data_IF_635455159561
#
_entry.id   IF_635455159561
#
_cell.length_a   1.000
_cell.length_b   1.000
_cell.length_c   1.000
_cell.angle_alpha   90.00
_cell.angle_beta   90.00
_cell.angle_gamma   90.00
#
_symmetry.space_group_name_H-M   'P 1'
#
loop_
_entity.id
_entity.type
_entity.pdbx_description
1 polymer ?
#
# COMPACT_ATOMS: atom_id res chain seq x y z
N UNK A 1 8.04 32.26 16.16
CA UNK A 1 7.88 31.52 14.65
C UNK A 1 6.98 30.30 15.34
N UNK A 2 5.51 30.50 14.46
CA UNK A 2 4.58 29.09 14.86
C UNK A 2 5.23 27.59 14.67
N UNK A 3 4.79 27.15 15.90
CA UNK A 3 4.87 25.43 15.28
C UNK A 3 4.25 24.91 13.99
N UNK A 4 5.22 24.22 12.92
CA UNK A 4 4.59 24.05 12.10
C UNK A 4 2.89 22.64 12.46
N UNK A 5 2.38 22.86 12.38
CA UNK A 5 1.21 22.45 12.75
C UNK A 5 0.96 20.54 11.45
N UNK A 6 1.34 21.25 10.23
CA UNK A 6 1.14 20.26 9.04
C UNK A 6 1.66 18.76 9.84
N UNK A 7 1.10 17.56 9.72
CA UNK A 7 1.48 15.97 9.22
C UNK A 7 1.56 15.69 7.59
N UNK A 8 3.02 15.68 7.44
CA UNK A 8 3.06 15.40 6.15
C UNK A 8 3.30 14.02 5.77
N UNK A 9 2.49 13.20 4.97
CA UNK A 9 2.29 12.00 4.36
C UNK A 9 3.12 12.17 3.00
N UNK A 10 4.20 11.87 2.48
CA UNK A 10 5.15 11.36 1.71
C UNK A 10 4.36 9.99 0.50
N UNK A 11 4.37 10.11 -0.77
CA UNK A 11 3.53 9.32 -1.38
C UNK A 11 1.53 9.12 -0.91
N UNK A 12 0.84 8.71 -1.94
CA UNK A 12 -0.06 8.56 -1.79
C UNK A 12 -0.67 7.06 -2.32
N UNK A 13 0.41 6.09 -2.62
CA UNK A 13 -0.22 4.99 -1.81
C UNK A 13 -1.07 4.37 -1.01
N UNK A 14 -0.98 2.83 -1.10
CA UNK A 14 -1.95 2.53 0.11
C UNK A 14 -1.97 2.68 1.61
N UNK A 15 -0.52 2.43 1.97
CA UNK A 15 0.45 2.35 3.08
C UNK A 15 0.19 4.35 3.29
N UNK A 16 0.37 5.59 2.60
CA UNK A 16 0.07 6.60 2.60
C UNK A 16 -0.83 7.04 3.12
N UNK A 17 -2.20 6.70 1.96
CA UNK A 17 -3.53 7.04 2.66
C UNK A 17 -4.17 6.58 4.04
N UNK A 18 -3.70 4.91 4.22
CA UNK A 18 -4.47 4.39 5.27
C UNK A 18 -3.50 5.47 6.36
N UNK A 19 -2.17 5.61 6.11
CA UNK A 19 -1.45 6.58 7.31
C UNK A 19 -2.61 7.74 7.62
N UNK A 20 -2.48 8.56 6.51
CA UNK A 20 -3.28 9.98 6.48
C UNK A 20 -4.80 9.77 7.12
N UNK A 21 -5.41 8.61 6.68
CA UNK A 21 -6.79 8.41 7.21
C UNK A 21 -6.50 8.61 9.14
N UNK A 22 -5.43 7.52 9.09
CA UNK A 22 -4.95 7.22 10.67
C UNK A 22 -4.73 8.96 11.62
N UNK A 23 -3.90 9.31 10.93
CA UNK A 23 -3.11 10.75 11.58
C UNK A 23 -4.39 12.47 11.77
N UNK A 24 -5.63 11.71 10.22
CA UNK A 24 -6.86 12.71 10.50
C UNK A 24 -7.36 12.76 11.63
N UNK A 25 -8.15 10.93 11.68
CA UNK A 25 -8.33 11.03 12.53
C UNK A 25 -8.45 11.12 14.44
N UNK A 26 -7.20 10.82 14.58
CA UNK A 26 -6.35 11.00 15.64
C UNK A 26 -6.10 12.53 15.70
N UNK A 27 -5.98 13.97 14.61
CA UNK A 27 -6.59 14.98 14.94
C UNK A 27 -7.37 15.54 15.74
N UNK A 28 -8.73 15.20 14.84
CA UNK A 28 -9.65 14.95 15.65
C UNK A 28 -10.34 14.57 16.53
N UNK A 29 -9.79 13.53 17.16
CA UNK A 29 -10.03 13.05 18.33
C UNK A 29 -9.26 13.82 19.75
N UNK A 30 -8.11 14.21 19.37
CA UNK A 30 -7.73 15.32 20.23
C UNK A 30 -8.44 16.71 20.40
N UNK A 31 -8.95 16.94 19.30
CA UNK A 31 -9.18 18.44 18.90
C UNK A 31 -10.79 18.10 19.54
N UNK A 32 -11.66 17.34 19.44
CA UNK A 32 -12.87 16.89 20.36
C UNK A 32 -12.28 16.39 21.55
N UNK A 33 -11.46 15.93 22.24
CA UNK A 33 -11.27 15.96 24.03
C UNK A 33 -10.52 16.91 24.61
N UNK A 34 -10.54 18.32 23.64
CA UNK A 34 -9.84 19.48 24.65
C UNK A 34 -11.22 20.80 24.60
N UNK A 35 -12.42 19.67 24.56
CA UNK A 35 -13.50 20.67 24.94
C UNK A 35 -13.82 22.00 24.56
N UNK A 36 -14.35 22.25 23.63
CA UNK A 36 -15.58 23.22 23.22
C UNK A 36 -15.83 23.37 21.90
N UNK A 37 -16.98 23.16 21.26
CA UNK A 37 -16.91 22.91 19.98
C UNK A 37 -16.90 24.47 19.05
N UNK A 38 -15.62 24.75 19.14
CA UNK A 38 -15.11 25.74 18.13
C UNK A 38 -15.67 25.61 16.76
N UNK A 39 -16.87 26.45 16.45
CA UNK A 39 -16.57 25.87 15.08
C UNK A 39 -15.52 25.85 13.80
N UNK A 40 -15.19 24.99 13.34
CA UNK A 40 -13.93 24.75 12.33
C UNK A 40 -14.45 26.30 11.72
N UNK A 41 -14.10 27.11 11.38
CA UNK A 41 -13.47 28.25 10.84
C UNK A 41 -12.76 27.90 9.47
N UNK A 42 -13.07 27.47 8.35
CA UNK A 42 -13.30 27.37 7.16
C UNK A 42 -10.97 28.28 6.79
N UNK A 43 -10.38 28.29 6.94
CA UNK A 43 -8.90 29.39 6.83
C UNK A 43 -8.11 29.27 8.29
N UNK A 44 -8.15 28.71 9.42
CA UNK A 44 -7.36 29.10 10.00
C UNK A 44 -6.19 28.40 9.40
N UNK A 45 -5.38 29.27 9.24
CA UNK A 45 -3.51 29.04 8.92
C UNK A 45 -2.71 28.40 9.84
N UNK A 46 -3.26 28.35 11.25
CA UNK A 46 -3.16 27.83 12.65
C UNK A 46 -3.32 26.20 13.00
N UNK A 47 -4.36 25.74 12.17
CA UNK A 47 -4.91 24.49 12.76
C UNK A 47 -4.22 23.27 12.43
N UNK A 48 -3.89 22.17 13.01
CA UNK A 48 -3.30 21.14 12.60
C UNK A 48 -4.03 20.46 11.49
N UNK A 49 -3.00 19.83 10.33
CA UNK A 49 -4.05 19.34 9.17
C UNK A 49 -2.85 18.38 8.73
N UNK A 50 -3.18 17.07 7.77
CA UNK A 50 -2.73 16.20 7.23
C UNK A 50 -2.57 16.37 5.97
N UNK A 51 -1.56 16.40 5.35
CA UNK A 51 -0.92 16.57 3.56
C UNK A 51 -0.52 15.18 3.20
N UNK A 52 -1.07 14.77 1.95
CA UNK A 52 -0.59 13.69 1.20
C UNK A 52 0.52 14.29 -0.08
N UNK A 53 1.37 14.26 -0.24
CA UNK A 53 2.17 14.35 -1.12
C UNK A 53 2.69 13.61 -2.40
N UNK A 54 1.74 13.54 -2.99
CA UNK A 54 1.76 12.26 -4.02
C UNK A 54 2.88 12.79 -5.93
N UNK A 55 3.68 12.35 -6.08
CA UNK A 55 4.50 12.75 -7.04
C UNK A 55 3.54 12.61 -8.52
N UNK A 56 2.90 11.81 -8.47
CA UNK A 56 2.01 11.57 -9.88
C UNK A 56 0.90 12.09 -9.71
N UNK A 57 0.21 12.05 -10.99
CA UNK A 57 -1.27 12.71 -11.83
C UNK A 57 -2.22 12.57 -10.63
N UNK A 58 -2.26 11.65 -9.85
CA UNK A 58 -3.56 10.95 -9.24
C UNK A 58 -2.93 10.01 -8.04
N UNK A 59 -3.63 9.53 -6.87
CA UNK A 59 -3.23 8.69 -5.69
C UNK A 59 -3.68 7.65 -6.11
N UNK A 60 -3.42 6.41 -5.26
CA UNK A 60 -3.18 5.26 -5.60
C UNK A 60 -3.33 4.51 -6.80
N UNK A 61 -2.34 5.56 -7.95
CA UNK A 61 -2.03 4.44 -9.26
C UNK A 61 -1.27 2.90 -8.82
N UNK A 62 -0.30 2.55 -7.66
CA UNK A 62 -0.01 1.13 -7.13
C UNK A 62 -1.13 0.28 -7.32
N UNK A 63 -2.39 0.91 -6.09
CA UNK A 63 -3.29 0.18 -5.97
C UNK A 63 -3.92 -0.50 -7.19
N UNK A 64 -4.55 0.46 -8.09
CA UNK A 64 -5.13 0.35 -9.71
C UNK A 64 -5.01 -1.01 -10.22
N UNK A 65 -2.77 -0.98 -9.68
CA UNK A 65 -2.12 -1.99 -10.56
C UNK A 65 -2.32 -3.83 -10.08
N UNK A 66 -2.49 -3.43 -8.46
CA UNK A 66 -2.57 -4.66 -8.20
C UNK A 66 -3.62 -5.95 -8.41
N UNK A 67 -3.24 -6.89 -8.22
CA UNK A 67 -4.23 -8.25 -8.58
C UNK A 67 -4.92 -7.90 -9.99
N UNK A 68 -4.40 -7.55 -10.86
CA UNK A 68 -4.79 -7.48 -12.25
C UNK A 68 -6.32 -6.72 -12.68
N UNK A 69 -5.94 -5.13 -11.82
CA UNK A 69 -7.13 -4.34 -11.67
C UNK A 69 -7.88 -4.70 -10.58
N UNK A 70 -8.00 -6.09 -9.69
CA UNK A 70 -8.72 -6.35 -8.52
C UNK A 70 -8.81 -5.96 -7.21
N UNK A 71 -7.22 -5.88 -7.08
CA UNK A 71 -6.64 -5.66 -5.38
C UNK A 71 -7.29 -6.48 -4.78
N UNK A 72 -6.05 -7.72 -4.76
CA UNK A 72 -6.07 -8.51 -3.55
C UNK A 72 -5.50 -7.74 -2.36
N UNK A 73 -6.21 -7.00 -1.25
CA UNK A 73 -5.88 -5.94 -0.59
C UNK A 73 -5.42 -6.67 0.50
N UNK A 74 -6.06 -7.99 0.93
CA UNK A 74 -5.43 -9.11 2.40
C UNK A 74 -6.07 -9.84 2.15
N UNK A 75 -5.53 -10.94 3.52
CA UNK A 75 -6.03 -12.55 3.61
C UNK A 75 -6.80 -12.70 4.53
N UNK A 76 -7.74 -13.24 4.65
CA UNK A 76 -8.46 -14.03 5.86
C UNK A 76 -7.50 -14.28 6.58
N UNK A 77 -6.92 -15.61 6.83
CA UNK A 77 -5.85 -16.05 7.32
C UNK A 77 -4.53 -15.94 7.58
N UNK A 78 -3.88 -14.56 7.75
CA UNK A 78 -2.81 -14.08 7.68
C UNK A 78 -1.86 -14.83 8.76
N UNK A 79 -0.86 -15.44 8.75
CA UNK A 79 0.18 -16.10 9.00
C UNK A 79 1.24 -15.63 9.75
N UNK A 80 1.57 -14.65 10.47
CA UNK A 80 3.02 -14.23 11.13
C UNK A 80 4.18 -14.87 10.28
N UNK A 81 4.14 -15.85 10.64
CA UNK A 81 5.53 -17.02 10.01
C UNK A 81 5.75 -16.67 7.87
N UNK A 82 4.68 -16.10 7.59
CA UNK A 82 4.48 -15.58 6.17
C UNK A 82 5.22 -14.13 6.05
N UNK A 83 5.83 -13.62 6.77
CA UNK A 83 6.58 -12.76 7.12
C UNK A 83 7.65 -12.33 7.74
N UNK A 84 8.72 -12.09 6.90
CA UNK A 84 10.03 -12.03 6.58
C UNK A 84 10.31 -11.38 8.74
N UNK A 85 9.51 -10.77 9.38
CA UNK A 85 9.91 -10.56 10.86
C UNK A 85 8.76 -10.43 11.22
N UNK A 86 8.81 -11.67 11.36
CA UNK A 86 7.50 -12.04 12.24
C UNK A 86 6.79 -11.51 13.64
N UNK A 87 8.09 -11.20 14.29
CA UNK A 87 8.21 -10.90 15.83
C UNK A 87 7.76 -9.07 15.82
N UNK A 88 8.40 -8.48 14.48
CA UNK A 88 7.96 -7.40 14.36
C UNK A 88 6.29 -7.38 14.11
N UNK A 89 6.11 -7.84 13.39
CA UNK A 89 4.25 -7.86 12.48
C UNK A 89 3.52 -8.19 13.78
N UNK A 90 3.80 -9.11 14.64
CA UNK A 90 3.48 -9.94 15.53
C UNK A 90 3.13 -8.49 16.31
N UNK A 91 3.91 -7.66 16.97
CA UNK A 91 3.76 -6.38 17.83
C UNK A 91 2.95 -5.49 17.11
N UNK A 92 2.89 -5.08 15.93
CA UNK A 92 1.98 -3.93 14.59
C UNK A 92 1.27 -4.34 14.94
N UNK A 93 0.50 -5.67 14.61
CA UNK A 93 -0.73 -6.46 14.41
C UNK A 93 -1.80 -5.75 16.16
N UNK A 94 -0.82 -7.00 17.15
CA UNK A 94 -1.47 -6.72 18.25
C UNK A 94 -2.04 -4.95 18.83
N UNK A 95 -1.07 -4.05 19.03
CA UNK A 95 -0.96 -2.60 18.91
C UNK A 95 -2.33 -2.47 18.57
N UNK A 96 -2.28 -2.55 16.86
CA UNK A 96 -3.45 -2.12 16.06
C UNK A 96 -4.95 -2.74 16.58
N UNK A 97 -4.83 -3.93 17.09
CA UNK A 97 -5.97 -4.85 17.94
C UNK A 97 -5.95 -3.85 19.08
N UNK A 98 -5.46 -3.52 19.69
CA UNK A 98 -5.37 -2.76 21.31
C UNK A 98 -6.45 -1.36 20.91
N UNK A 99 -5.85 -0.54 20.02
CA UNK A 99 -6.46 0.74 19.17
C UNK A 99 -7.71 0.04 18.88
N UNK A 100 -7.98 -0.60 18.24
CA UNK A 100 -9.21 -0.57 17.48
C UNK A 100 -10.09 -1.00 18.97
N UNK A 101 -9.83 -2.01 20.16
CA UNK A 101 -10.97 -2.19 21.00
C UNK A 101 -10.61 -0.97 22.01
N UNK A 102 -10.30 -0.04 21.74
CA UNK A 102 -10.22 1.39 22.65
C UNK A 102 -11.04 2.24 21.90
N UNK A 103 -11.43 1.98 20.51
CA UNK A 103 -12.38 3.28 19.90
C UNK A 103 -13.75 2.90 19.72
N UNK A 104 -14.14 1.41 20.11
CA UNK A 104 -15.35 1.19 19.98
C UNK A 104 -16.15 1.39 21.04
N UNK A 105 -17.59 2.20 21.42
CA UNK A 105 -17.84 2.16 22.35
C UNK A 105 -18.69 0.66 22.99
N UNK A 106 -18.62 0.50 24.57
CA UNK A 106 -19.19 -0.32 25.01
C UNK A 106 -19.77 -1.48 24.55
N UNK A 107 -21.57 -0.71 24.09
CA UNK A 107 -22.26 -1.67 23.49
C UNK A 107 -21.85 -2.34 21.90
N UNK A 108 -20.78 -2.24 21.31
CA UNK A 108 -20.65 -2.65 19.92
C UNK A 108 -19.41 -3.77 20.40
N UNK A 109 -19.57 -3.97 21.27
CA UNK A 109 -18.53 -5.66 21.56
C UNK A 109 -19.22 -6.94 20.90
N UNK A 110 -20.14 -6.85 19.77
CA UNK A 110 -20.29 -7.86 19.23
C UNK A 110 -19.64 -8.33 17.91
N UNK A 111 -18.53 -7.28 17.52
CA UNK A 111 -17.78 -7.65 16.44
C UNK A 111 -16.50 -8.90 17.00
N UNK A 112 -17.02 -9.68 17.22
CA UNK A 112 -16.01 -10.73 16.99
C UNK A 112 -15.10 -11.39 15.70
N UNK A 113 -15.75 -10.26 14.55
CA UNK A 113 -15.63 -10.36 13.58
C UNK A 113 -14.38 -10.59 12.66
N UNK A 114 -13.78 -9.67 13.56
CA UNK A 114 -12.21 -9.59 12.07
C UNK A 114 -11.16 -9.45 13.36
N UNK A 115 -10.69 -10.48 13.15
CA UNK A 115 -8.93 -10.96 13.87
C UNK A 115 -8.13 -10.45 13.54
N UNK A 116 -8.07 -9.71 12.42
CA UNK A 116 -7.46 -9.03 11.04
C UNK A 116 -7.61 -6.81 11.27
N UNK A 117 -6.98 -6.53 12.02
CA UNK A 117 -6.93 -5.14 11.99
C UNK A 117 -6.78 -4.38 10.56
N UNK A 118 -6.49 -5.18 9.60
CA UNK A 118 -6.88 -4.77 8.50
C UNK A 118 -8.33 -4.55 8.07
N UNK A 119 -9.06 -5.76 8.17
CA UNK A 119 -10.49 -5.92 7.36
C UNK A 119 -11.11 -4.97 8.92
N UNK A 120 -10.73 -4.76 9.81
CA UNK A 120 -11.49 -3.58 10.75
C UNK A 120 -11.54 -2.40 10.14
N UNK A 121 -10.21 -2.06 9.83
CA UNK A 121 -9.90 -0.40 9.13
C UNK A 121 -10.75 -0.40 7.67
N UNK A 122 -10.88 -1.26 7.10
CA UNK A 122 -11.65 -1.74 5.95
C UNK A 122 -13.31 -1.74 6.09
N UNK A 123 -13.50 -2.41 6.96
CA UNK A 123 -14.62 -2.60 7.37
C UNK A 123 -16.03 -1.11 8.04
N UNK A 124 -14.77 -0.51 8.68
CA UNK A 124 -15.27 0.78 9.25
C UNK A 124 -14.94 1.80 8.34
N UNK A 125 -14.69 1.87 7.36
CA UNK A 125 -14.31 2.72 5.83
C UNK A 125 -15.33 2.53 5.00
N UNK A 126 -16.70 1.04 5.24
CA UNK A 126 -17.27 1.05 4.33
C UNK A 126 -17.45 -0.32 3.29
N UNK A 127 -15.80 -0.43 2.89
CA UNK A 127 -15.13 -1.47 2.07
C UNK A 127 -16.09 -2.42 2.45
N UNK A 128 -16.87 -3.27 1.76
CA UNK A 128 -17.28 -4.69 1.09
C UNK A 128 -16.55 -5.97 0.57
N UNK A 129 -16.14 -6.80 0.48
CA UNK A 129 -15.48 -7.64 0.24
C UNK A 129 -16.05 -9.41 -0.04
N UNK A 130 -14.92 -10.50 -0.46
CA UNK A 130 -15.46 -11.91 -0.66
C UNK A 130 -13.87 -12.22 -0.26
N UNK A 131 -14.11 -13.66 0.01
CA UNK A 131 -13.39 -14.34 0.21
C UNK A 131 -12.76 -14.75 -1.07
N UNK A 132 -11.64 -15.47 -1.52
CA UNK A 132 -11.51 -16.27 -2.43
C UNK A 132 -10.18 -17.78 -2.26
N UNK A 133 -9.72 -18.55 -3.16
CA UNK A 133 -9.25 -19.57 -2.76
C UNK A 133 -7.96 -18.82 -2.00
N UNK A 134 -7.46 -19.82 -0.91
CA UNK A 134 -6.04 -19.61 -0.27
C UNK A 134 -6.42 -18.54 0.71
N UNK A 135 -7.70 -18.03 1.25
CA UNK A 135 -7.97 -16.66 2.09
C UNK A 135 -7.60 -15.54 1.35
N UNK A 136 -7.34 -15.63 0.36
CA UNK A 136 -7.38 -14.04 -0.55
C UNK A 136 -8.72 -13.18 -0.50
N UNK A 137 -8.33 -12.13 -0.23
CA UNK A 137 -9.75 -10.98 -0.13
C UNK A 137 -9.57 -10.16 -1.49
N UNK A 138 -10.59 -9.90 -1.92
CA UNK A 138 -11.30 -8.86 -3.10
C UNK A 138 -12.40 -7.87 -3.16
N UNK A 139 -12.21 -6.73 -3.36
CA UNK A 139 -13.17 -5.84 -2.83
C UNK A 139 -14.97 -6.79 -3.55
N UNK A 140 -15.78 -6.84 -3.15
CA UNK A 140 -17.16 -7.49 -3.73
C UNK A 140 -17.21 -6.80 -4.80
N UNK A 141 -17.23 -5.85 -5.41
CA UNK A 141 -17.23 -4.98 -6.89
C UNK A 141 -15.96 -5.40 -7.88
N UNK A 142 -15.48 -7.08 -7.19
CA UNK A 142 -13.72 -6.94 -7.77
C UNK A 142 -13.10 -5.93 -8.69
N UNK A 143 -12.81 -4.92 -8.08
CA UNK A 143 -12.74 -3.85 -8.76
C UNK A 143 -11.44 -2.99 -7.77
N UNK A 144 -10.26 -2.66 -7.95
CA UNK A 144 -9.38 -2.08 -7.41
C UNK A 144 -9.20 -0.70 -6.94
N UNK A 145 -10.63 -0.15 -8.22
CA UNK A 145 -10.61 0.98 -7.86
C UNK A 145 -11.78 1.19 -6.51
N UNK A 146 -12.53 0.29 -6.37
CA UNK A 146 -13.29 0.15 -5.22
C UNK A 146 -12.65 0.17 -3.72
N UNK A 147 -11.29 -0.24 -3.55
CA UNK A 147 -10.16 -0.04 -2.41
C UNK A 147 -9.93 1.51 -2.77
N UNK A 148 -9.24 1.98 -3.75
CA UNK A 148 -9.06 3.24 -3.99
C UNK A 148 -10.04 4.40 -3.49
N UNK A 149 -11.30 4.23 -3.78
CA UNK A 149 -12.15 5.20 -3.30
C UNK A 149 -12.53 4.78 -1.90
N UNK A 150 -12.68 4.02 -1.74
CA UNK A 150 -12.83 3.54 0.04
C UNK A 150 -11.66 4.46 0.96
N UNK A 151 -10.65 4.06 0.35
CA UNK A 151 -9.81 4.78 1.53
C UNK A 151 -9.66 6.68 1.25
N UNK A 152 -10.02 6.82 -0.16
CA UNK A 152 -10.00 8.19 -0.49
C UNK A 152 -11.14 9.07 0.00
N UNK A 153 -12.18 8.33 -0.11
CA UNK A 153 -13.23 9.15 0.98
C UNK A 153 -13.34 8.63 2.26
N UNK A 154 -12.13 7.80 2.83
CA UNK A 154 -11.57 7.85 4.39
C UNK A 154 -10.80 9.62 4.43
N UNK A 155 -10.04 9.58 3.60
CA UNK A 155 -9.65 11.12 3.78
C UNK A 155 -10.18 12.10 3.81
N UNK A 156 -10.88 11.89 3.03
CA UNK A 156 -12.00 13.16 2.51
C UNK A 156 -12.75 13.48 4.12
N UNK A 157 -13.24 12.06 4.50
CA UNK A 157 -13.83 12.29 6.13
C UNK A 157 -13.02 12.83 7.11
N UNK A 158 -11.79 12.22 6.84
CA UNK A 158 -10.76 12.72 7.54
C UNK A 158 -9.74 13.92 7.41
N UNK A 159 -10.47 14.94 6.71
CA UNK A 159 -9.92 15.93 6.37
C UNK A 159 -8.26 16.24 5.74
N UNK A 160 -8.12 15.25 4.72
CA UNK A 160 -6.81 15.20 4.46
C UNK A 160 -7.24 15.98 3.51
N UNK A 161 -5.74 16.45 3.15
CA UNK A 161 -5.56 17.44 1.61
C UNK A 161 -4.84 16.75 0.83
N UNK A 162 -4.90 16.31 -0.31
CA UNK A 162 -4.27 15.64 -1.10
C UNK A 162 -3.68 16.54 -2.29
N UNK A 163 -2.42 16.32 -2.34
CA UNK A 163 -1.50 17.69 -3.40
C UNK A 163 -0.61 16.50 -4.40
N UNK A 164 -1.72 16.18 -5.94
CA UNK A 164 -1.20 14.96 -6.89
C UNK A 164 0.25 16.13 -7.66
N UNK A 165 0.84 15.92 -8.44
CA UNK A 165 2.13 16.15 -9.27
C UNK A 165 3.35 17.25 -8.26
N UNK A 166 2.67 16.74 -6.86
CA UNK A 166 4.32 17.30 -5.95
C UNK A 166 4.66 15.96 -5.45
N UNK A 167 5.67 16.45 -6.24
CA UNK A 167 7.04 15.28 -6.11
C UNK A 167 7.93 16.06 -4.82
N UNK A 168 8.40 14.97 -3.80
CA UNK A 168 8.82 16.06 -2.74
C UNK A 168 10.56 15.13 -2.47
N UNK A 169 11.07 15.64 -2.88
CA UNK A 169 12.20 15.45 -3.64
C UNK A 169 14.06 15.24 -2.29
N UNK A 170 13.37 15.96 -1.00
CA UNK A 170 14.09 15.29 0.17
C UNK A 170 13.46 16.18 1.54
N UNK A 171 13.86 15.43 2.38
CA UNK A 171 13.05 15.45 3.68
C UNK A 171 14.33 16.08 4.47
N UNK A 172 14.78 17.28 5.32
CA UNK A 172 15.34 17.66 5.86
C UNK A 172 15.35 18.17 7.43
N UNK A 173 16.23 17.29 8.09
CA UNK A 173 16.02 16.95 9.55
C UNK A 173 15.32 18.22 10.12
N UNK A 174 14.82 18.66 11.21
CA UNK A 174 14.97 19.78 12.17
C UNK A 174 16.35 19.98 12.53
N UNK A 175 16.82 21.52 12.45
CA UNK A 175 17.62 22.15 13.45
C UNK A 175 17.73 22.12 14.43
N UNK A 176 16.44 22.06 14.90
CA UNK A 176 17.11 22.30 16.41
C UNK A 176 15.62 21.47 17.38
N UNK A 177 15.52 21.04 18.45
CA UNK A 177 13.99 20.27 18.98
C UNK A 177 12.90 21.22 19.12
N UNK A 178 11.97 20.71 18.43
CA UNK A 178 10.74 21.50 18.60
C UNK A 178 10.46 22.02 16.69
N UNK A 179 11.69 22.22 16.30
CA UNK A 179 11.61 22.49 14.91
C UNK A 179 11.32 22.10 13.89
N UNK A 180 10.18 22.25 12.73
CA UNK A 180 10.33 21.67 11.74
C UNK A 180 10.75 21.05 10.96
N UNK A 181 10.61 19.95 10.25
CA UNK A 181 11.15 19.46 9.17
C UNK A 181 11.27 20.39 8.07
N UNK A 182 12.15 20.01 7.04
CA UNK A 182 11.53 21.11 5.89
C UNK A 182 11.65 19.95 4.56
N UNK A 183 10.68 20.07 3.83
CA UNK A 183 10.39 19.25 2.60
C UNK A 183 10.78 19.90 1.30
N UNK A 184 11.47 19.99 0.41
CA UNK A 184 12.24 19.89 -0.22
C UNK A 184 11.37 19.47 -1.96
N UNK A 185 10.90 20.47 -2.24
CA UNK A 185 9.96 19.84 -3.67
C UNK A 185 10.99 19.96 -4.80
N UNK A 186 10.15 18.99 -5.80
CA UNK A 186 11.34 18.55 -7.29
C UNK A 186 11.05 20.22 -7.92
N UNK A 187 10.24 20.93 -7.74
CA UNK A 187 9.79 22.45 -8.48
C UNK A 187 10.93 23.39 -7.49
N UNK A 188 11.49 23.17 -6.54
CA UNK A 188 12.53 23.86 -6.02
C UNK A 188 11.30 24.86 -4.28
N UNK A 189 10.43 24.92 -4.74
CA UNK A 189 9.35 24.97 -3.01
C UNK A 189 9.83 23.99 -2.09
N UNK A 190 9.77 24.68 -1.16
CA UNK A 190 9.88 24.57 0.30
C UNK A 190 8.72 24.24 1.22
N UNK A 191 8.53 23.38 2.27
CA UNK A 191 7.53 23.65 2.93
C UNK A 191 7.70 22.79 4.10
N UNK A 192 6.81 23.23 4.93
CA UNK A 192 7.13 22.66 6.56
C UNK A 192 6.11 21.65 7.21
N UNK A 193 6.52 20.78 7.72
CA UNK A 193 6.14 19.95 8.76
C UNK A 193 6.62 19.22 9.89
N UNK A 194 5.57 19.32 10.79
CA UNK A 194 5.87 18.93 12.56
C UNK A 194 6.21 17.94 12.50
N UNK A 195 5.45 16.86 11.27
CA UNK A 195 5.59 15.30 11.50
C UNK A 195 5.64 14.80 10.07
N UNK A 196 6.56 13.70 9.64
CA UNK A 196 6.77 13.48 8.36
C UNK A 196 6.67 12.22 8.39
N UNK A 197 5.57 11.36 7.64
CA UNK A 197 5.44 10.13 7.64
C UNK A 197 6.37 9.31 5.73
N UNK A 198 6.77 8.94 5.60
CA UNK A 198 7.36 8.64 4.37
C UNK A 198 6.92 6.73 4.24
N UNK A 199 6.11 6.99 2.59
CA UNK A 199 5.17 6.14 2.49
C UNK A 199 5.24 5.59 0.95
N UNK A 200 6.58 6.08 0.44
CA UNK A 200 6.67 6.06 -1.05
C UNK A 200 6.70 4.58 -1.52
N UNK A 201 6.87 3.23 -1.00
CA UNK A 201 7.19 2.71 -1.68
C UNK A 201 8.18 1.55 -1.41
N UNK A 202 8.80 0.46 -2.20
CA UNK A 202 10.10 -0.01 -1.81
C UNK A 202 11.46 0.90 -2.21
N UNK A 203 10.92 1.60 -3.53
CA UNK A 203 11.85 2.09 -4.09
C UNK A 203 12.08 3.41 -3.39
N UNK A 204 12.80 3.72 -2.27
CA UNK A 204 12.77 4.90 -1.21
C UNK A 204 14.18 5.74 -1.62
N UNK A 205 14.03 6.80 -1.97
CA UNK A 205 15.01 7.65 -2.46
C UNK A 205 15.71 8.41 -0.91
N UNK A 206 16.92 7.54 -0.83
CA UNK A 206 17.75 8.34 0.73
C UNK A 206 17.73 9.68 0.94
N UNK A 207 17.21 10.99 -0.06
CA UNK A 207 17.24 11.89 0.61
C UNK A 207 16.06 12.57 1.35
N UNK A 208 14.90 10.94 1.03
CA UNK A 208 13.49 11.15 2.10
C UNK A 208 13.70 10.57 3.20
N UNK A 209 14.67 10.07 3.65
CA UNK A 209 15.10 9.29 4.98
C UNK A 209 16.34 10.03 6.12
N UNK A 210 16.14 9.77 7.21
CA UNK A 210 17.16 10.31 8.14
C UNK A 210 18.36 9.39 8.14
N UNK A 211 19.31 10.23 7.72
CA UNK A 211 21.07 9.67 7.81
C UNK A 211 21.22 8.84 8.72
N UNK A 212 22.32 7.65 8.35
CA UNK A 212 22.38 6.65 9.48
C UNK A 212 21.12 4.96 9.61
N UNK A 213 20.38 5.19 8.56
CA UNK A 213 19.07 4.45 8.77
C UNK A 213 19.76 3.56 7.61
N UNK A 214 19.75 2.20 7.89
CA UNK A 214 20.42 0.95 7.12
C UNK A 214 19.55 0.56 6.36
N UNK A 215 20.09 0.22 4.90
CA UNK A 215 18.95 -0.19 3.39
C UNK A 215 19.68 -2.02 3.59
N UNK A 216 18.53 -2.84 3.14
CA UNK A 216 18.43 -3.58 2.23
C UNK A 216 18.23 -4.06 1.32
N UNK A 217 18.90 -4.36 0.35
CA UNK A 217 18.53 -4.18 -1.30
C UNK A 217 17.49 -5.18 -1.21
N UNK A 218 16.47 -4.54 -1.87
CA UNK A 218 15.15 -5.28 -2.86
C UNK A 218 15.57 -6.78 -3.52
N UNK A 219 15.12 -7.71 -2.77
CA UNK A 219 15.31 -8.79 -3.29
C UNK A 219 13.92 -9.23 -4.21
N UNK A 220 13.83 -8.98 -5.72
CA UNK A 220 12.64 -9.51 -6.64
C UNK A 220 11.96 -10.49 -6.27
N UNK A 221 10.63 -10.98 -5.38
CA UNK A 221 10.12 -11.78 -4.90
C UNK A 221 8.87 -12.41 -6.30
N UNK A 222 8.45 -11.18 -6.76
CA UNK A 222 7.45 -11.45 -7.44
C UNK A 222 7.60 -9.97 -8.61
N UNK A 223 7.92 -10.66 -9.85
CA UNK A 223 7.64 -9.91 -11.16
C UNK A 223 6.72 -9.92 -12.66
N UNK A 224 6.68 -9.20 -13.36
CA UNK A 224 6.16 -9.72 -14.83
C UNK A 224 7.17 -10.32 -15.65
N UNK A 225 6.87 -11.51 -16.09
CA UNK A 225 8.18 -11.89 -17.26
C UNK A 225 8.28 -11.04 -18.73
N UNK A 226 9.04 -10.73 -19.14
CA UNK A 226 9.32 -9.65 -20.09
C UNK A 226 9.27 -11.49 -20.97
N UNK A 227 8.41 -10.87 -21.86
CA UNK A 227 8.18 -11.84 -23.25
C UNK A 227 7.80 -11.18 -24.45
N UNK A 228 8.27 -12.11 -25.59
CA UNK A 228 7.88 -11.50 -26.95
C UNK A 228 7.01 -10.75 -26.85
N UNK A 229 6.64 -9.15 -27.10
CA UNK A 229 5.59 -8.57 -27.32
C UNK A 229 4.35 -8.94 -28.03
N UNK A 230 4.70 -9.98 -29.30
CA UNK A 230 3.80 -9.98 -30.11
C UNK A 230 2.43 -11.20 -29.36
N UNK A 231 3.36 -11.98 -28.43
CA UNK A 231 2.13 -13.06 -28.12
C UNK A 231 1.54 -12.46 -27.24
N UNK A 232 2.18 -11.49 -25.83
CA UNK A 232 0.53 -11.36 -25.01
C UNK A 232 -0.01 -10.15 -25.34
N UNK A 233 0.54 -9.04 -26.54
CA UNK A 233 -0.76 -8.54 -27.55
C UNK A 233 -1.43 -8.94 -27.85
N UNK A 234 -1.83 -10.57 -28.24
CA UNK A 234 -3.06 -11.12 -28.93
C UNK A 234 -3.94 -11.83 -27.31
N UNK A 235 -3.26 -11.71 -26.56
CA UNK A 235 -3.88 -12.31 -24.89
C UNK A 235 -3.93 -11.08 -23.63
N UNK A 236 -4.35 -10.00 -25.03
CA UNK A 236 -4.81 -8.79 -23.73
C UNK A 236 -6.38 -8.91 -23.32
N UNK A 237 -6.20 -8.32 -22.01
CA UNK A 237 -7.29 -9.12 -20.99
C UNK A 237 -7.92 -10.62 -21.17
N UNK A 238 -6.83 -11.52 -21.70
CA UNK A 238 -7.37 -13.06 -21.22
C UNK A 238 -6.24 -13.41 -19.75
N UNK A 239 -7.40 -13.91 -19.18
CA UNK A 239 -6.73 -15.14 -17.89
C UNK A 239 -6.05 -16.29 -18.41
N UNK A 240 -5.81 -16.61 -17.90
CA UNK A 240 -4.95 -17.97 -17.92
C UNK A 240 -4.74 -18.65 -16.25
N UNK A 241 -5.25 -19.65 -16.06
CA UNK A 241 -4.68 -20.44 -15.23
C UNK A 241 -3.84 -21.62 -15.68
N UNK A 242 -2.43 -21.82 -15.15
CA UNK A 242 -1.83 -22.70 -15.76
C UNK A 242 -0.87 -23.11 -14.67
N UNK A 243 0.19 -23.63 -15.20
CA UNK A 243 1.07 -24.01 -14.77
C UNK A 243 2.75 -23.74 -15.39
N UNK A 244 3.53 -22.88 -14.64
CA UNK A 244 4.71 -22.55 -15.47
C UNK A 244 5.76 -23.62 -15.43
N UNK A 245 6.53 -23.73 -16.07
CA UNK A 245 8.15 -24.87 -16.14
C UNK A 245 8.77 -24.21 -16.63
N UNK A 246 9.57 -23.69 -15.79
CA UNK A 246 11.38 -22.74 -16.38
C UNK A 246 12.20 -24.21 -16.98
N UNK A 247 12.48 -23.44 -18.01
CA UNK A 247 13.67 -24.84 -18.70
C UNK A 247 14.72 -23.89 -19.45
N UNK A 248 16.14 -24.30 -18.92
CA UNK A 248 16.69 -23.23 -19.77
C UNK A 248 16.88 -24.19 -21.25
N UNK A 249 17.66 -23.42 -22.05
CA UNK A 249 18.00 -23.24 -23.29
C UNK A 249 19.06 -24.56 -23.70
N UNK A 250 18.57 -25.06 -24.57
CA UNK A 250 19.71 -26.44 -24.47
C UNK A 250 18.77 -27.22 -25.71
N UNK A 251 19.37 -28.39 -25.98
CA UNK A 251 18.80 -29.64 -26.86
C UNK A 251 17.69 -29.38 -27.04
N UNK A 252 17.33 -29.50 -28.95
CA UNK A 252 15.71 -29.54 -28.98
C UNK A 252 15.43 -30.71 -28.16
N UNK A 253 13.95 -30.61 -27.64
CA UNK A 253 13.25 -32.25 -27.93
C UNK A 253 12.43 -32.82 -28.35
N UNK A 254 12.67 -34.17 -28.15
CA UNK A 254 12.01 -34.92 -29.67
C UNK A 254 10.81 -34.57 -29.50
N UNK A 255 9.63 -34.92 -30.62
CA UNK A 255 8.33 -34.77 -30.88
C UNK A 255 7.42 -35.16 -29.51
N UNK A 256 7.74 -36.27 -29.10
CA UNK A 256 7.33 -37.33 -28.26
C UNK A 256 7.43 -36.84 -26.95
N UNK A 257 8.56 -35.90 -26.46
CA UNK A 257 8.59 -35.11 -25.36
C UNK A 257 7.82 -33.92 -25.41
N UNK A 258 8.09 -33.39 -26.32
CA UNK A 258 7.08 -31.91 -26.47
C UNK A 258 5.43 -32.25 -26.16
N UNK A 259 5.41 -33.06 -27.15
CA UNK A 259 3.77 -33.85 -26.96
C UNK A 259 3.44 -34.07 -25.55
N UNK A 260 4.43 -34.93 -24.92
CA UNK A 260 4.13 -34.97 -23.64
C UNK A 260 3.77 -34.04 -22.49
N UNK A 261 4.61 -32.73 -22.74
CA UNK A 261 4.35 -31.64 -22.23
C UNK A 261 3.77 -30.54 -22.40
N UNK A 262 2.94 -30.60 -23.34
CA UNK A 262 2.07 -29.64 -24.29
C UNK A 262 3.07 -28.98 -25.03
N UNK A 263 3.95 -29.00 -25.22
CA UNK A 263 4.47 -27.69 -26.39
C UNK A 263 4.32 -27.59 -27.36
N UNK A 264 4.27 -26.78 -28.43
CA UNK A 264 3.95 -26.55 -29.85
C UNK A 264 5.25 -27.13 -30.27
N UNK A 265 4.71 -27.92 -31.30
CA UNK A 265 6.73 -28.52 -32.10
C UNK A 265 7.15 -27.78 -32.75
N UNK A 266 8.29 -27.36 -32.62
CA UNK A 266 9.42 -26.72 -33.04
C UNK A 266 10.16 -25.92 -31.59
N UNK A 267 9.27 -26.14 -30.65
CA UNK A 267 9.63 -25.39 -29.23
C UNK A 267 11.71 -26.57 -29.18
N UNK A 268 12.11 -25.15 -28.76
CA UNK A 268 13.41 -25.11 -28.22
C UNK A 268 13.39 -25.58 -26.52
N UNK A 269 13.57 -26.69 -26.02
CA UNK A 269 14.15 -26.72 -24.66
C UNK A 269 14.94 -27.59 -24.06
N UNK A 270 15.35 -26.88 -22.90
CA UNK A 270 16.43 -27.50 -22.16
C UNK A 270 16.54 -28.31 -20.97
N UNK A 271 17.43 -28.23 -20.28
CA UNK A 271 17.00 -28.85 -18.94
C UNK A 271 16.07 -27.75 -18.24
N UNK A 272 15.18 -28.91 -17.19
CA UNK A 272 14.37 -28.74 -16.67
C UNK A 272 15.06 -27.90 -15.38
N UNK A 273 14.47 -26.76 -15.21
CA UNK A 273 15.08 -25.72 -14.06
C UNK A 273 13.92 -25.71 -13.13
N UNK A 274 14.25 -26.42 -12.18
CA UNK A 274 12.77 -26.75 -11.13
C UNK A 274 12.28 -25.50 -10.77
N UNK A 275 10.67 -25.29 -10.92
CA UNK A 275 9.58 -25.07 -10.16
C UNK A 275 8.49 -25.00 -10.77
N UNK A 276 7.52 -25.44 -9.91
CA UNK A 276 6.18 -25.78 -10.82
C UNK A 276 5.57 -24.64 -10.01
N UNK A 277 5.95 -23.47 -10.56
CA UNK A 277 4.49 -22.69 -9.67
C UNK A 277 3.21 -22.54 -10.41
N UNK A 278 1.77 -22.41 -9.76
CA UNK A 278 0.67 -22.17 -9.96
C UNK A 278 0.39 -20.74 -9.70
N UNK A 279 0.37 -20.36 -11.09
CA UNK A 279 -0.23 -18.30 -11.42
C UNK A 279 -1.24 -18.29 -11.88
N UNK A 280 -1.84 -17.42 -11.27
CA UNK A 280 -3.13 -16.97 -12.22
C UNK A 280 -2.85 -15.67 -13.22
#
# INVERSE_FOLDING_TARGET
MGEAKTIAVIGGGASGLAAAVAAGEALRDLEGAGGAAGEVVEGDADAARVVVYEASDRVGRSILATGNGRCNFSNARPDEGDYRNAAFVRRVLFEFECQAHRRVPSQAKTSTAYPNGVLGFFSDHGLMWREEGEGRLYPLANKAASVLDCLRAACAAAGVEERVECEVAAVEPPRAEGAPFTLRLADGRFERAGVVIVAVGGTVARELLPKGLSFRELEPTLGPLATDPRWPRRLDNIRVRGALELWRPGEKMTPQELNRHGFPMGTHVGERLVSREVGE
#
